data_IF_066274493362
#
_entry.id   IF_066274493362
#
_cell.length_a   1.000
_cell.length_b   1.000
_cell.length_c   1.000
_cell.angle_alpha   90.00
_cell.angle_beta   90.00
_cell.angle_gamma   90.00
#
_symmetry.space_group_name_H-M   'P 1'
#
loop_
_entity.id
_entity.type
_entity.pdbx_description
1 polymer ?
#
# COMPACT_ATOMS: atom_id res chain seq x y z
N UNK A 1 3.87 -6.82 11.50
CA UNK A 1 5.14 -6.60 10.36
C UNK A 1 4.00 -6.64 8.84
N UNK A 2 4.13 -6.38 7.73
CA UNK A 2 3.47 -7.44 6.49
C UNK A 2 3.28 -8.50 6.20
N UNK A 3 4.92 -9.10 7.01
CA UNK A 3 5.28 -10.24 6.80
C UNK A 3 4.42 -11.53 7.87
N UNK A 4 3.93 -10.88 9.04
CA UNK A 4 3.12 -11.44 10.32
C UNK A 4 1.87 -11.34 9.74
N UNK A 5 1.63 -10.23 9.35
CA UNK A 5 -0.09 -10.07 8.52
C UNK A 5 -0.34 -11.37 7.80
N UNK A 6 0.50 -11.51 6.17
CA UNK A 6 0.38 -12.06 5.57
C UNK A 6 0.62 -14.08 5.70
N UNK A 7 1.49 -14.26 7.18
CA UNK A 7 1.42 -15.75 7.78
C UNK A 7 0.21 -15.70 7.99
N UNK A 8 -0.29 -14.75 8.83
CA UNK A 8 -1.97 -15.20 8.92
C UNK A 8 -2.87 -14.97 8.22
N UNK A 9 -2.79 -14.22 6.99
CA UNK A 9 -3.72 -15.08 6.00
C UNK A 9 -3.42 -15.88 5.03
N UNK A 10 -2.17 -16.62 5.59
CA UNK A 10 -2.06 -17.90 4.43
C UNK A 10 -2.45 -18.86 5.35
N UNK A 11 -2.32 -18.44 6.18
CA UNK A 11 -3.04 -20.05 7.69
C UNK A 11 -4.28 -19.67 7.62
N UNK A 12 -4.88 -19.01 7.37
CA UNK A 12 -6.11 -18.69 6.58
C UNK A 12 -6.67 -19.72 5.87
N UNK A 13 -5.80 -19.50 4.65
CA UNK A 13 -6.14 -19.75 3.25
C UNK A 13 -5.72 -21.56 3.65
N UNK A 14 -4.97 -22.26 4.25
CA UNK A 14 -4.41 -22.95 4.65
C UNK A 14 -5.48 -23.89 5.36
N UNK A 15 -6.22 -23.23 6.35
CA UNK A 15 -7.07 -24.35 7.08
C UNK A 15 -8.83 -23.94 6.25
N UNK A 16 -9.10 -22.98 5.03
CA UNK A 16 -9.81 -23.35 4.39
C UNK A 16 -9.87 -24.13 2.92
N UNK A 17 -8.89 -25.03 3.07
CA UNK A 17 -8.26 -26.03 2.28
C UNK A 17 -8.72 -26.80 2.43
N UNK A 18 -8.46 -27.34 4.17
CA UNK A 18 -8.92 -28.79 4.83
C UNK A 18 -10.52 -28.74 4.47
N UNK A 19 -11.30 -27.66 4.19
CA UNK A 19 -12.84 -27.72 3.98
C UNK A 19 -13.18 -28.40 2.70
N UNK A 20 -13.61 -29.84 2.99
CA UNK A 20 -14.73 -30.45 1.49
C UNK A 20 -15.57 -29.44 0.43
N UNK A 21 -16.17 -28.60 1.31
CA UNK A 21 -17.06 -27.75 0.57
C UNK A 21 -16.88 -26.17 0.25
N UNK A 22 -15.26 -26.23 0.40
CA UNK A 22 -15.14 -24.99 -0.31
C UNK A 22 -14.21 -25.46 -1.68
N UNK A 23 -14.27 -24.54 -2.44
CA UNK A 23 -13.70 -24.93 -3.69
C UNK A 23 -12.65 -23.66 -4.02
N UNK A 24 -12.75 -22.81 -4.89
CA UNK A 24 -11.95 -21.96 -4.94
C UNK A 24 -11.25 -20.59 -4.09
N UNK A 25 -10.41 -20.64 -3.89
CA UNK A 25 -9.67 -19.71 -2.58
C UNK A 25 -8.95 -18.59 -3.16
N UNK A 26 -9.25 -17.22 -2.62
CA UNK A 26 -8.40 -16.11 -3.01
C UNK A 26 -8.54 -15.02 -2.55
N UNK A 27 -7.55 -14.55 -2.05
CA UNK A 27 -7.39 -13.16 -1.38
C UNK A 27 -7.93 -11.82 -1.66
N UNK A 28 -8.67 -11.23 -0.98
CA UNK A 28 -9.28 -9.81 -1.93
C UNK A 28 -8.30 -8.44 -0.25
N UNK A 29 -7.59 -8.48 -1.49
CA UNK A 29 -6.42 -7.07 -0.12
C UNK A 29 -6.71 -5.89 -0.90
N UNK A 30 -7.21 -4.65 0.07
CA UNK A 30 -7.69 -3.27 0.15
C UNK A 30 -6.29 -2.76 0.50
N UNK A 31 -6.02 -1.73 -0.19
CA UNK A 31 -4.60 -0.51 0.44
C UNK A 31 -3.65 -1.58 0.46
N UNK A 32 -2.73 -1.34 1.44
CA UNK A 32 -2.44 -2.54 2.04
C UNK A 32 -2.13 -3.78 2.31
N UNK A 33 -4.05 -4.07 2.36
CA UNK A 33 -3.91 -5.53 2.52
C UNK A 33 -3.85 -5.85 0.93
N UNK A 34 -3.31 -5.29 -0.37
CA UNK A 34 -2.92 -6.08 -1.17
C UNK A 34 -1.38 -6.32 -1.16
N UNK A 35 -0.80 -5.59 -0.42
CA UNK A 35 1.01 -5.87 -0.25
C UNK A 35 0.76 -7.20 0.40
N UNK A 36 -0.33 -7.31 1.95
CA UNK A 36 -0.18 -8.73 2.02
C UNK A 36 -0.43 -9.95 1.45
N UNK A 37 -1.58 -9.65 0.51
CA UNK A 37 -1.98 -10.62 -0.59
C UNK A 37 -0.71 -11.16 -1.03
N UNK A 38 0.16 -10.02 -1.40
CA UNK A 38 1.40 -10.13 -2.75
C UNK A 38 2.18 -10.90 -2.04
N UNK A 39 2.55 -11.33 -0.52
CA UNK A 39 3.85 -11.76 0.83
C UNK A 39 2.68 -13.04 0.68
N UNK A 40 1.62 -13.42 0.85
CA UNK A 40 0.94 -14.32 0.98
C UNK A 40 0.92 -15.49 -0.16
N UNK A 41 0.70 -14.20 -1.35
CA UNK A 41 1.30 -15.80 -2.34
C UNK A 41 2.27 -16.08 -2.83
N UNK A 42 3.16 -15.34 -2.25
CA UNK A 42 4.75 -16.04 -2.85
C UNK A 42 5.23 -16.53 -1.13
N UNK A 43 4.28 -16.86 -0.43
CA UNK A 43 4.52 -17.78 0.50
C UNK A 43 4.01 -19.34 -0.03
N UNK A 44 3.43 -19.40 -1.41
CA UNK A 44 3.13 -20.68 -1.77
C UNK A 44 1.59 -21.34 -1.07
N UNK A 45 0.96 -20.36 -0.84
CA UNK A 45 -0.39 -20.56 0.22
C UNK A 45 -1.45 -21.34 -0.92
N UNK A 46 -0.92 -22.37 -2.09
CA UNK A 46 -2.09 -22.43 -3.00
C UNK A 46 -3.59 -21.39 -3.39
N UNK A 47 -2.81 -19.85 -3.34
CA UNK A 47 -4.18 -19.10 -3.47
C UNK A 47 -4.82 -19.29 -5.18
N UNK A 48 -5.83 -19.64 -5.57
CA UNK A 48 -6.55 -19.56 -6.93
C UNK A 48 -6.80 -18.05 -7.93
N UNK A 49 -6.68 -17.23 -6.97
CA UNK A 49 -6.84 -15.95 -7.63
C UNK A 49 -6.87 -14.51 -6.78
N UNK A 50 -6.52 -13.63 -7.27
CA UNK A 50 -6.63 -12.42 -6.13
C UNK A 50 -7.25 -10.92 -6.74
N UNK A 51 -7.84 -10.24 -5.76
CA UNK A 51 -8.23 -9.24 -6.17
C UNK A 51 -7.63 -8.28 -5.03
N UNK A 52 -7.34 -7.01 -6.15
CA UNK A 52 -6.50 -5.77 -5.44
C UNK A 52 -7.62 -4.92 -5.65
N UNK A 53 -7.85 -3.97 -4.44
CA UNK A 53 -8.77 -2.70 -4.55
C UNK A 53 -7.46 -1.87 -3.64
N UNK A 54 -7.46 -0.73 -4.67
CA UNK A 54 -7.07 0.33 -4.36
C UNK A 54 -5.45 0.12 -4.03
N UNK A 55 -4.40 -0.84 -5.05
CA UNK A 55 -3.00 -1.25 -4.91
C UNK A 55 -2.10 0.00 -5.58
N UNK A 56 -1.38 -0.23 -4.49
CA UNK A 56 0.02 0.47 -5.31
C UNK A 56 1.05 -0.58 -5.70
N UNK A 57 1.51 -0.75 -7.90
CA UNK A 57 2.34 -0.57 -7.70
C UNK A 57 3.95 -0.38 -7.75
N UNK A 58 3.91 0.95 -6.78
CA UNK A 58 5.17 1.22 -6.61
C UNK A 58 5.86 0.96 -5.49
N UNK A 59 7.15 0.90 -4.85
CA UNK A 59 7.77 0.49 -4.16
C UNK A 59 7.62 1.62 -2.74
N UNK A 60 7.34 1.15 -1.71
CA UNK A 60 6.64 1.75 -0.44
C UNK A 60 7.52 3.03 -0.24
N UNK A 61 8.37 3.00 -0.43
CA UNK A 61 9.38 4.68 -0.03
C UNK A 61 8.85 5.91 -1.60
N UNK A 62 8.85 5.22 -2.37
CA UNK A 62 8.03 6.35 -3.17
C UNK A 62 6.93 6.65 -3.33
N UNK A 63 5.84 5.72 -2.80
CA UNK A 63 4.39 5.82 -2.20
C UNK A 63 4.38 6.69 -1.44
N UNK A 64 4.88 6.61 0.04
CA UNK A 64 4.68 7.23 0.80
C UNK A 64 5.43 8.90 0.76
N UNK A 65 6.30 8.89 -0.49
CA UNK A 65 6.73 10.38 -1.25
C UNK A 65 5.64 10.86 -1.91
N UNK A 66 5.11 10.46 -2.67
CA UNK A 66 3.54 10.64 -3.59
C UNK A 66 2.64 11.13 -2.65
N UNK A 67 2.52 10.46 -1.30
CA UNK A 67 1.32 10.19 -0.20
C UNK A 67 1.28 11.91 0.01
N UNK A 68 2.51 11.83 0.69
CA UNK A 68 3.48 13.00 1.38
C UNK A 68 3.46 14.16 0.93
N UNK A 69 3.11 14.13 -0.63
CA UNK A 69 3.59 15.52 -1.28
C UNK A 69 2.12 15.63 -1.48
N UNK A 70 1.26 14.84 -2.13
CA UNK A 70 -0.08 15.42 -2.45
C UNK A 70 -1.02 15.96 -1.27
N UNK A 71 -0.79 15.08 0.08
CA UNK A 71 -1.22 15.75 0.80
C UNK A 71 -1.11 16.54 1.91
N UNK A 72 0.36 17.23 1.42
CA UNK A 72 0.69 18.05 2.19
C UNK A 72 0.97 17.73 3.58
N UNK A 73 1.10 16.56 4.02
CA UNK A 73 1.35 15.54 4.87
C UNK A 73 2.62 14.61 5.18
N UNK A 74 2.97 14.77 6.68
CA UNK A 74 3.94 13.56 6.80
C UNK A 74 3.69 12.81 8.12
N UNK A 75 4.10 11.37 7.63
CA UNK A 75 3.61 10.64 9.18
C UNK A 75 2.18 10.99 10.03
N UNK A 76 1.21 11.63 8.82
CA UNK A 76 -0.03 11.90 9.28
C UNK A 76 -0.27 13.30 9.84
N UNK A 77 0.97 13.96 9.86
CA UNK A 77 1.21 15.60 10.25
C UNK A 77 0.66 16.17 9.06
N UNK A 78 -0.53 16.76 9.05
CA UNK A 78 -1.13 18.02 8.78
C UNK A 78 -0.36 19.14 7.90
N UNK A 79 -0.51 19.59 7.27
CA UNK A 79 0.28 20.98 6.73
C UNK A 79 1.51 21.03 7.40
N UNK A 80 2.31 20.32 6.72
CA UNK A 80 3.95 20.86 6.82
C UNK A 80 4.66 21.80 6.53
N UNK A 81 5.83 22.19 6.70
CA UNK A 81 6.76 23.35 5.82
C UNK A 81 6.85 22.50 4.87
N UNK A 82 7.45 22.95 3.43
CA UNK A 82 8.21 22.29 2.24
C UNK A 82 9.66 21.75 2.97
N UNK A 83 10.17 22.26 3.73
CA UNK A 83 11.11 21.87 4.51
C UNK A 83 11.30 20.34 4.86
N UNK A 84 10.10 20.33 5.81
CA UNK A 84 9.50 19.05 6.72
C UNK A 84 9.23 17.98 6.02
N UNK A 85 8.77 18.12 5.17
CA UNK A 85 8.24 17.25 3.94
C UNK A 85 9.80 16.79 3.08
N UNK A 86 10.31 17.95 2.63
CA UNK A 86 11.87 17.24 2.26
C UNK A 86 12.66 16.63 3.14
N UNK A 87 12.89 16.98 4.13
CA UNK A 87 13.70 15.71 5.33
C UNK A 87 12.91 14.81 5.16
N UNK A 88 11.56 14.47 5.36
CA UNK A 88 11.03 13.28 5.28
C UNK A 88 11.09 12.29 4.83
N UNK A 89 10.36 12.59 3.65
CA UNK A 89 10.54 12.38 2.13
C UNK A 89 12.00 11.79 1.80
N UNK A 90 12.90 12.43 2.28
CA UNK A 90 14.36 11.79 2.13
C UNK A 90 14.90 10.75 2.91
N UNK A 91 14.20 10.94 3.92
CA UNK A 91 14.44 9.98 5.16
C UNK A 91 13.57 8.33 4.86
N UNK A 92 12.57 8.27 4.05
CA UNK A 92 11.54 7.33 3.38
C UNK A 92 12.27 6.49 2.71
N UNK A 93 13.77 7.35 1.97
CA UNK A 93 14.50 6.67 0.84
C UNK A 93 15.49 6.01 1.12
N UNK A 94 15.69 6.41 2.52
CA UNK A 94 17.01 5.80 3.18
C UNK A 94 16.61 4.92 4.10
N UNK A 95 15.37 4.67 4.73
CA UNK A 95 15.09 4.09 5.74
C UNK A 95 15.09 2.29 5.17
N UNK A 96 15.07 1.80 3.89
CA UNK A 96 15.29 0.64 3.27
C UNK A 96 16.73 0.29 3.77
N UNK A 97 17.77 1.09 3.39
CA UNK A 97 19.62 0.59 3.67
C UNK A 97 19.44 1.11 5.26
N UNK A 98 18.51 1.17 6.29
CA UNK A 98 18.75 1.12 7.52
C UNK A 98 18.82 -0.38 7.96
N UNK A 99 19.78 -0.61 9.35
CA UNK A 99 19.98 -2.00 9.77
C UNK A 99 18.79 -2.02 11.26
N UNK A 100 18.14 -3.36 11.27
CA UNK A 100 17.36 -3.33 12.28
C UNK A 100 17.24 -2.85 13.60
N UNK A 101 16.61 -2.23 14.28
CA UNK A 101 16.46 -2.20 15.94
C UNK A 101 16.26 -0.68 15.39
N UNK A 102 15.60 -0.32 17.12
CA UNK A 102 14.96 1.16 17.81
C UNK A 102 16.31 1.99 17.73
N UNK A 103 16.91 1.89 18.78
CA UNK A 103 18.12 2.68 18.48
C UNK A 103 18.65 2.93 17.02
N UNK A 104 19.33 1.62 16.69
CA UNK A 104 19.61 2.28 15.28
C UNK A 104 18.96 3.45 14.43
N UNK A 105 17.75 3.12 14.60
CA UNK A 105 16.70 3.67 13.66
C UNK A 105 17.07 5.00 14.19
N UNK A 106 17.03 5.14 15.51
CA UNK A 106 17.14 6.97 15.84
C UNK A 106 18.58 7.09 15.64
N UNK A 107 19.77 6.34 15.43
CA UNK A 107 20.94 6.84 15.31
C UNK A 107 21.01 7.54 13.83
N UNK A 108 20.25 6.78 12.93
CA UNK A 108 20.37 7.19 12.08
C UNK A 108 19.50 7.75 11.33
N UNK A 109 18.10 8.16 11.94
CA UNK A 109 17.31 9.56 11.65
C UNK A 109 18.30 10.61 12.05
N UNK A 110 18.72 10.61 13.04
CA UNK A 110 19.51 12.09 13.94
C UNK A 110 20.26 12.37 12.79
N UNK A 111 20.92 11.30 12.35
CA UNK A 111 22.08 11.93 11.37
C UNK A 111 22.10 12.06 9.61
N UNK A 112 20.94 11.65 9.40
CA UNK A 112 20.18 12.31 8.34
C UNK A 112 19.60 12.74 8.42
N UNK A 113 19.08 13.43 9.64
CA UNK A 113 18.01 14.95 9.28
C UNK A 113 19.27 15.72 9.55
N UNK A 114 20.43 15.77 10.97
CA UNK A 114 21.46 16.67 10.41
C UNK A 114 22.27 16.85 9.13
N UNK A 115 22.54 15.29 8.21
CA UNK A 115 23.37 15.74 6.87
C UNK A 115 22.52 16.49 5.90
N UNK A 116 21.03 16.59 5.73
CA UNK A 116 20.12 17.48 5.03
C UNK A 116 20.12 18.59 5.80
N UNK A 117 20.07 18.63 7.06
CA UNK A 117 19.72 20.09 7.39
C UNK A 117 21.14 20.68 9.11
N UNK A 118 22.12 20.89 7.96
CA UNK A 118 23.31 20.72 9.85
C UNK A 118 22.69 21.80 10.71
N UNK A 119 22.50 22.84 9.83
CA UNK A 119 22.04 24.02 10.87
C UNK A 119 21.21 23.85 11.71
N UNK A 120 20.20 22.94 11.97
CA UNK A 120 19.52 22.59 13.24
C UNK A 120 19.85 22.18 14.39
N UNK A 121 19.92 23.15 15.42
CA UNK A 121 19.69 22.84 16.88
C UNK A 121 19.65 21.03 16.77
N UNK A 122 20.35 20.85 17.98
CA UNK A 122 20.54 19.37 18.20
C UNK A 122 18.70 19.35 18.65
N UNK A 123 18.62 19.20 19.66
CA UNK A 123 17.44 20.03 20.32
C UNK A 123 16.10 19.79 19.77
N UNK A 124 16.42 20.50 18.33
CA UNK A 124 15.12 20.59 17.34
C UNK A 124 15.18 19.16 16.51
N UNK A 125 16.09 18.94 16.49
CA UNK A 125 16.75 17.29 15.41
C UNK A 125 15.71 16.41 16.32
N UNK A 126 16.31 15.78 17.93
CA UNK A 126 16.21 15.02 18.94
C UNK A 126 14.14 15.00 18.59
N UNK A 127 13.86 16.24 19.15
CA UNK A 127 12.10 16.27 18.46
C UNK A 127 11.50 15.77 17.55
N UNK A 128 12.26 15.65 16.12
CA UNK A 128 11.83 15.59 15.00
C UNK A 128 11.97 13.78 15.32
N UNK A 129 13.33 13.90 15.57
CA UNK A 129 13.63 11.96 15.24
C UNK A 129 12.52 11.36 16.38
N UNK A 130 12.32 11.98 17.81
CA UNK A 130 11.20 10.96 18.78
C UNK A 130 9.87 11.32 17.78
N UNK A 131 9.15 12.41 16.84
CA UNK A 131 8.22 12.02 16.36
C UNK A 131 7.79 11.49 15.20
N UNK A 132 9.09 11.32 14.62
CA UNK A 132 9.09 10.29 13.62
C UNK A 132 9.19 8.80 13.85
N UNK A 133 10.09 8.56 14.80
CA UNK A 133 10.15 7.07 15.51
C UNK A 133 8.94 6.77 16.18
N UNK A 134 8.19 7.41 17.00
CA UNK A 134 6.73 7.33 17.42
C UNK A 134 5.96 6.73 16.05
N UNK A 135 6.05 7.18 15.02
CA UNK A 135 5.44 6.79 14.06
C UNK A 135 5.39 5.74 12.74
N UNK A 136 6.96 5.36 12.96
CA UNK A 136 7.57 4.45 12.42
C UNK A 136 7.18 2.90 13.03
N UNK A 137 6.25 2.59 13.17
CA UNK A 137 5.66 1.24 13.57
C UNK A 137 6.82 0.67 12.80
N UNK A 138 6.97 -1.40 13.17
CA UNK A 138 7.54 -2.28 12.44
C UNK A 138 6.50 -2.41 10.93
N UNK A 139 4.94 -2.38 11.24
CA UNK A 139 4.70 -2.37 10.23
C UNK A 139 4.84 -1.31 8.94
N UNK A 140 4.54 0.00 9.40
CA UNK A 140 5.09 1.52 8.75
C UNK A 140 6.54 1.27 8.09
N UNK A 141 7.36 0.90 9.15
CA UNK A 141 8.63 0.39 8.19
C UNK A 141 8.51 -0.51 7.35
N UNK A 142 7.67 -1.88 7.67
CA UNK A 142 7.63 -2.98 6.44
C UNK A 142 7.27 -2.16 4.99
N UNK A 143 6.17 -1.38 5.31
CA UNK A 143 5.56 -1.00 4.24
C UNK A 143 6.00 0.07 3.41
N UNK A 144 7.27 0.81 4.08
CA UNK A 144 8.27 1.94 3.26
C UNK A 144 9.18 0.80 2.38
N UNK A 145 9.36 -0.13 3.11
CA UNK A 145 10.46 -1.18 2.09
C UNK A 145 9.64 -2.10 1.41
N UNK A 146 8.44 -2.25 1.51
CA UNK A 146 7.54 -3.33 0.76
C UNK A 146 8.24 -2.88 -1.24
N UNK A 147 8.46 -3.70 -1.79
CA UNK A 147 8.69 -3.23 -3.14
C UNK A 147 7.78 -4.34 -4.08
N UNK A 148 6.42 -4.14 -4.49
CA UNK A 148 5.44 -5.07 -5.53
C UNK A 148 6.86 -5.36 -6.73
N UNK A 149 7.55 -4.61 -6.94
CA UNK A 149 8.40 -5.87 -7.83
C UNK A 149 9.26 -7.18 -7.76
N UNK A 150 9.20 -7.37 -6.30
CA UNK A 150 9.55 -8.50 -5.91
C UNK A 150 8.56 -9.58 -5.84
N UNK A 151 7.33 -9.15 -6.12
CA UNK A 151 5.82 -9.95 -6.21
C UNK A 151 5.23 -10.04 -7.37
N UNK A 152 5.00 -8.91 -7.84
CA UNK A 152 3.93 -9.31 -8.96
C UNK A 152 4.39 -9.52 -9.95
N UNK A 153 5.59 -9.60 -10.57
CA UNK A 153 5.94 -10.68 -11.92
C UNK A 153 6.09 -12.18 -11.28
N UNK A 154 5.95 -12.56 -10.30
CA UNK A 154 5.78 -13.71 -9.87
C UNK A 154 3.77 -14.45 -9.46
N UNK A 155 3.15 -13.37 -9.91
CA UNK A 155 1.64 -13.77 -10.00
C UNK A 155 1.27 -14.30 -11.07
N UNK A 156 0.62 -15.86 -10.86
CA UNK A 156 0.40 -16.86 -12.11
C UNK A 156 -0.94 -17.42 -12.35
N UNK A 157 -1.64 -16.56 -11.04
CA UNK A 157 -3.33 -17.09 -11.27
C UNK A 157 -3.62 -15.77 -11.59
N UNK A 158 -5.26 -15.99 -12.05
CA UNK A 158 -6.15 -14.00 -12.29
C UNK A 158 -5.63 -13.75 -11.10
N UNK A 159 -5.77 -12.59 -11.53
CA UNK A 159 -5.22 -11.10 -10.76
C UNK A 159 -6.46 -9.98 -11.37
N UNK A 160 -7.04 -9.74 -10.64
CA UNK A 160 -7.93 -8.10 -10.49
C UNK A 160 -7.27 -7.11 -9.85
N UNK A 161 -6.68 -6.18 -10.48
CA UNK A 161 -6.49 -4.88 -10.14
C UNK A 161 -7.54 -4.02 -10.11
N UNK A 162 -8.24 -3.18 -9.48
CA UNK A 162 -9.24 -2.25 -9.39
C UNK A 162 -8.42 -1.09 -8.46
N UNK A 163 -8.91 0.57 -8.98
CA UNK A 163 -8.45 1.40 -8.60
C UNK A 163 -9.87 2.87 -8.74
N UNK A 164 -9.74 3.32 -7.99
CA UNK A 164 -10.84 4.62 -7.80
C UNK A 164 -10.34 5.97 -9.03
N UNK A 165 -10.35 6.67 -10.07
CA UNK A 165 -10.14 7.65 -10.54
C UNK A 165 -10.17 8.64 -9.72
N UNK A 166 -10.63 8.73 -8.69
CA UNK A 166 -10.67 9.98 -7.66
C UNK A 166 -9.83 9.48 -6.35
N UNK A 167 -9.41 8.50 -6.28
CA UNK A 167 -8.44 8.09 -5.03
C UNK A 167 -7.13 9.39 -5.12
N UNK A 168 -7.11 9.99 -3.75
CA UNK A 168 -6.18 10.78 -3.24
C UNK A 168 -4.84 10.21 -2.40
N UNK A 169 -4.95 8.69 -1.82
CA UNK A 169 -4.48 8.24 -1.04
C UNK A 169 -3.60 7.32 -2.09
N UNK A 170 -3.63 7.01 -2.93
CA UNK A 170 -2.76 6.42 -3.77
C UNK A 170 -3.02 6.62 -4.98
N UNK A 171 -1.68 6.93 -6.14
CA UNK A 171 -1.61 7.57 -7.56
C UNK A 171 -2.30 6.73 -8.61
N UNK A 172 -3.85 6.72 -8.83
CA UNK A 172 -4.33 6.31 -9.68
C UNK A 172 -3.70 5.13 -11.13
N UNK A 173 -3.21 6.36 -11.34
CA UNK A 173 -2.42 6.25 -13.00
C UNK A 173 -0.73 5.66 -13.07
N UNK A 174 -0.64 6.14 -11.90
CA UNK A 174 1.13 5.80 -11.70
C UNK A 174 1.50 4.44 -11.12
N UNK A 175 -0.03 4.25 -10.42
CA UNK A 175 0.15 3.01 -10.00
C UNK A 175 -0.25 1.51 -10.39
N UNK A 176 -1.64 2.05 -11.41
CA UNK A 176 -2.02 0.83 -12.23
C UNK A 176 -0.75 0.80 -13.49
N UNK A 177 0.19 1.76 -13.89
CA UNK A 177 1.08 1.59 -15.31
C UNK A 177 2.07 1.01 -14.43
N UNK A 178 2.50 0.97 -13.33
CA UNK A 178 3.13 0.29 -12.38
C UNK A 178 2.65 -1.17 -12.46
N UNK A 179 1.77 -1.63 -12.19
CA UNK A 179 1.17 -2.90 -11.78
C UNK A 179 1.39 -3.26 -13.30
N UNK A 180 0.74 -3.02 -14.24
CA UNK A 180 0.35 -3.10 -15.46
C UNK A 180 2.01 -3.91 -15.94
N UNK A 181 3.04 -2.50 -16.20
CA UNK A 181 3.87 -2.85 -16.15
C UNK A 181 4.94 -4.32 -15.48
N UNK A 182 4.94 -4.14 -14.08
CA UNK A 182 5.27 -5.73 -13.29
C UNK A 182 5.00 -6.61 -13.81
N UNK A 183 3.69 -6.92 -14.52
CA UNK A 183 2.84 -8.21 -14.43
C UNK A 183 2.76 -8.09 -16.29
N UNK A 184 3.38 -7.56 -16.52
CA UNK A 184 3.48 -7.58 -18.39
C UNK A 184 3.73 -8.64 -19.58
N UNK A 185 4.32 -9.65 -18.52
CA UNK A 185 4.65 -11.22 -19.07
C UNK A 185 3.21 -12.38 -18.40
N UNK A 186 2.29 -12.28 -17.95
CA UNK A 186 0.69 -12.32 -17.35
C UNK A 186 -0.31 -11.86 -18.27
N UNK A 187 -1.38 -13.08 -18.83
CA UNK A 187 -2.49 -13.04 -19.64
C UNK A 187 -2.94 -12.81 -18.55
N UNK A 188 -3.22 -13.16 -17.50
CA UNK A 188 -4.75 -13.38 -16.64
C UNK A 188 -5.14 -12.33 -15.64
N UNK A 189 -4.16 -11.10 -16.20
CA UNK A 189 -4.06 -9.84 -14.85
C UNK A 189 -5.11 -8.63 -15.91
N UNK A 190 -6.05 -8.40 -15.32
CA UNK A 190 -7.37 -7.76 -15.49
C UNK A 190 -6.97 -6.15 -14.76
N UNK A 191 -6.76 -5.05 -15.31
CA UNK A 191 -7.11 -3.68 -14.39
C UNK A 191 -7.93 -2.91 -14.86
N UNK A 192 -8.68 -2.42 -14.31
CA UNK A 192 -9.49 -1.12 -14.19
C UNK A 192 -9.46 0.02 -13.65
N UNK A 193 -9.16 1.21 -13.72
CA UNK A 193 -9.74 2.53 -13.02
C UNK A 193 -11.46 2.47 -13.45
N UNK A 194 -12.12 3.19 -12.23
CA UNK A 194 -13.28 3.65 -12.27
C UNK A 194 -13.43 4.28 -12.02
N UNK A 195 -14.19 5.12 -12.79
CA UNK A 195 -14.62 6.96 -12.47
C UNK A 195 -15.30 6.97 -11.28
N UNK A 196 -14.83 8.79 -10.88
CA UNK A 196 -15.69 8.91 -9.51
C UNK A 196 -15.71 8.31 -8.61
N UNK A 197 -15.35 7.54 -8.25
CA UNK A 197 -14.81 6.68 -6.88
C UNK A 197 -13.63 7.46 -5.97
N UNK A 198 -13.67 6.91 -4.94
CA UNK A 198 -12.64 7.75 -4.36
C UNK A 198 -11.41 6.14 -3.55
N UNK A 199 -10.65 6.55 -2.58
CA UNK A 199 -9.86 5.16 -2.17
C UNK A 199 -10.71 3.97 -1.50
N UNK A 200 -11.72 4.25 -0.93
CA UNK A 200 -12.70 3.72 0.03
C UNK A 200 -13.87 3.02 -1.32
N UNK A 201 -13.55 3.34 -2.65
CA UNK A 201 -14.50 2.85 -3.93
C UNK A 201 -15.82 3.24 -3.83
N UNK A 202 -16.01 4.76 -2.74
CA UNK A 202 -17.63 5.06 -2.90
C UNK A 202 -17.08 6.73 -4.05
N UNK A 203 -18.38 6.58 -4.32
CA UNK A 203 -19.27 7.82 -5.39
C UNK A 203 -18.30 9.32 -4.49
N UNK A 204 -17.63 9.89 -5.53
CA UNK A 204 -16.66 10.97 -4.45
C UNK A 204 -16.91 12.44 -5.75
N UNK A 205 -16.75 13.39 -4.99
CA UNK A 205 -16.56 14.86 -5.84
C UNK A 205 -15.23 15.40 -6.34
N UNK A 206 -14.33 14.84 -4.84
CA UNK A 206 -13.14 15.42 -5.35
C UNK A 206 -12.31 14.41 -4.25
N UNK A 207 -12.66 12.57 -4.05
CA UNK A 207 -12.03 12.21 -3.73
C UNK A 207 -11.23 12.25 -2.21
N UNK A 208 -11.25 13.44 -2.10
CA UNK A 208 -10.62 14.04 -0.28
C UNK A 208 -10.83 13.40 0.86
N UNK A 209 -10.48 13.35 2.14
CA UNK A 209 -10.78 12.84 3.01
C UNK A 209 -11.80 13.92 4.12
N UNK A 210 -12.31 15.01 3.72
CA UNK A 210 -13.51 15.90 3.59
C UNK A 210 -14.49 15.49 3.36
N UNK A 211 -14.65 14.88 2.35
CA UNK A 211 -16.51 14.49 1.62
C UNK A 211 -16.75 13.02 2.81
N UNK A 212 -16.04 12.54 3.03
CA UNK A 212 -16.03 11.11 3.74
C UNK A 212 -16.82 11.24 5.10
N UNK A 213 -17.39 12.37 5.66
CA UNK A 213 -18.24 12.21 7.00
C UNK A 213 -19.77 13.23 6.29
N UNK A 214 -20.17 12.60 4.70
CA UNK A 214 -21.05 13.38 4.06
C UNK A 214 -21.24 11.70 3.58
N UNK A 215 -20.42 11.38 3.50
CA UNK A 215 -20.73 9.67 2.27
C UNK A 215 -21.41 8.59 3.36
N UNK A 216 -22.49 8.47 3.16
CA UNK A 216 -23.13 7.02 3.49
C UNK A 216 -23.23 5.93 2.77
N UNK A 217 -22.51 6.00 1.43
CA UNK A 217 -21.81 4.54 0.85
C UNK A 217 -20.64 4.02 1.17
N UNK A 218 -20.99 2.35 1.42
CA UNK A 218 -20.07 1.92 2.21
C UNK A 218 -18.68 1.41 0.91
N UNK A 219 -18.89 0.83 0.02
CA UNK A 219 -18.65 0.41 -1.41
C UNK A 219 -20.18 0.54 -2.67
N UNK A 220 -19.44 1.53 -3.79
CA UNK A 220 -20.05 1.40 -4.97
C UNK A 220 -20.73 -0.02 -4.97
N UNK A 221 -21.48 -0.22 -5.71
CA UNK A 221 -22.29 -1.26 -6.31
C UNK A 221 -21.53 -1.82 -7.60
N UNK A 222 -21.16 -0.96 -8.15
CA UNK A 222 -20.64 -0.70 -9.31
C UNK A 222 -19.40 -2.21 -9.14
N UNK A 223 -18.26 -1.92 -7.84
CA UNK A 223 -17.19 -2.46 -7.40
C UNK A 223 -17.76 -3.81 -7.29
N UNK A 224 -18.54 -4.08 -6.65
CA UNK A 224 -18.85 -5.49 -6.34
C UNK A 224 -19.46 -6.19 -7.31
N UNK A 225 -20.17 -5.43 -8.34
CA UNK A 225 -20.37 -6.22 -9.50
C UNK A 225 -19.54 -6.53 -10.81
N UNK A 226 -18.67 -5.53 -10.87
CA UNK A 226 -17.34 -5.63 -11.47
C UNK A 226 -16.53 -6.74 -10.94
N UNK A 227 -16.15 -7.34 -9.32
CA UNK A 227 -15.53 -8.21 -9.15
C UNK A 227 -16.33 -9.66 -9.26
N UNK A 228 -17.55 -9.75 -9.02
CA UNK A 228 -18.66 -10.64 -9.46
C UNK A 228 -18.73 -11.15 -11.30
N UNK A 229 -18.28 -10.26 -11.70
CA UNK A 229 -18.56 -10.48 -13.37
C UNK A 229 -17.26 -11.09 -13.71
N UNK A 230 -16.29 -10.17 -13.13
CA UNK A 230 -14.84 -10.73 -13.19
C UNK A 230 -14.96 -12.31 -13.00
N UNK A 231 -15.07 -12.57 -11.55
CA UNK A 231 -15.21 -14.15 -10.92
C UNK A 231 -15.70 -14.72 -12.32
N UNK A 232 -17.02 -14.67 -12.46
CA UNK A 232 -17.74 -15.61 -13.50
C UNK A 232 -17.08 -15.94 -14.38
N UNK A 233 -16.48 -14.54 -15.36
CA UNK A 233 -15.83 -14.09 -16.70
C UNK A 233 -14.66 -15.92 -16.36
N UNK A 234 -13.80 -15.94 -15.56
CA UNK A 234 -12.82 -16.58 -14.89
C UNK A 234 -13.05 -18.11 -14.70
N UNK A 235 -14.00 -18.22 -14.50
CA UNK A 235 -14.60 -19.45 -13.79
C UNK A 235 -13.97 -19.77 -12.26
N UNK A 236 -14.29 -18.92 -11.31
CA UNK A 236 -13.55 -18.65 -10.04
C UNK A 236 -15.22 -18.44 -9.29
#
# INVERSE_FOLDING_TARGET
>A
TLEDFAEDATSAVQYLRTRKDIGKIGILGHGEGASIAMQSYSMKSNIDFLVFLASSGLRGDNLFEMQSSRSNSVNFIPNVSPELLRITTRIAREIPQWSHGLPRIKEALFDTIKRFNPILPDRTVMKLEERITEKLTPECYSLIRFDPADYLPTITCPLLALQGAKDSEIPPSESLASIKNLTSQSTKVTIKELPDLNHNFQESTTGKAKEYSHISQTISPIVMQTILDWLKANNL
#
